data_IF_997078229414
#
_entry.id   IF_997078229414
#
_cell.length_a   1.000
_cell.length_b   1.000
_cell.length_c   1.000
_cell.angle_alpha   90.00
_cell.angle_beta   90.00
_cell.angle_gamma   90.00
#
_symmetry.space_group_name_H-M   'P 1'
#
loop_
_entity.id
_entity.type
_entity.pdbx_description
1 polymer ?
#
# COMPACT_ATOMS: atom_id res chain seq x y z
N UNK A 1 4.81 16.12 -9.15
CA UNK A 1 6.04 16.00 -8.33
C UNK A 1 5.53 15.57 -6.73
N UNK A 2 5.02 16.38 -5.99
CA UNK A 2 4.29 15.71 -4.66
C UNK A 2 3.65 14.54 -4.75
N UNK A 3 3.33 14.11 -5.87
CA UNK A 3 2.59 12.92 -5.64
C UNK A 3 3.74 11.78 -5.18
N UNK A 4 4.67 11.48 -6.35
CA UNK A 4 5.66 10.90 -6.38
C UNK A 4 6.40 10.87 -4.56
N UNK A 5 6.53 12.11 -4.28
CA UNK A 5 6.84 12.37 -2.81
C UNK A 5 6.54 11.55 -1.64
N UNK A 6 5.11 11.81 -1.95
CA UNK A 6 4.06 11.31 -0.80
C UNK A 6 4.45 9.80 -0.84
N UNK A 7 4.14 9.21 -2.29
CA UNK A 7 4.19 7.26 -2.64
C UNK A 7 5.53 7.29 -2.26
N UNK A 8 6.65 7.47 -2.29
CA UNK A 8 8.20 7.27 -1.73
C UNK A 8 8.21 6.99 -0.27
N UNK A 9 7.82 8.40 0.45
CA UNK A 9 7.95 8.43 2.01
C UNK A 9 6.55 8.03 2.30
N UNK A 10 5.76 7.22 1.64
CA UNK A 10 4.87 5.59 2.24
C UNK A 10 5.40 4.43 2.45
N UNK A 11 5.84 4.43 1.14
CA UNK A 11 6.81 2.87 0.78
C UNK A 11 8.35 3.08 1.62
N UNK A 12 8.68 4.05 1.84
CA UNK A 12 9.94 3.98 3.16
C UNK A 12 9.58 3.75 4.08
N UNK A 13 8.43 4.27 4.87
CA UNK A 13 7.75 4.45 5.75
C UNK A 13 7.05 2.62 6.11
N UNK A 14 6.58 2.15 5.06
CA UNK A 14 5.82 1.28 4.83
C UNK A 14 7.37 -0.53 5.00
N UNK A 15 8.51 -0.35 4.57
CA UNK A 15 9.48 -1.18 4.47
C UNK A 15 10.05 -1.15 5.64
N UNK A 16 10.00 0.05 6.86
CA UNK A 16 10.33 0.21 7.95
C UNK A 16 8.87 -0.38 9.33
N UNK A 17 8.37 -0.62 8.62
CA UNK A 17 6.85 -0.45 9.97
C UNK A 17 6.31 -1.49 9.52
N UNK A 18 6.24 -1.92 8.31
CA UNK A 18 5.76 -3.67 7.42
C UNK A 18 4.16 -3.17 7.35
N UNK A 19 3.65 -2.37 8.27
CA UNK A 19 2.06 -2.02 8.19
C UNK A 19 1.78 0.09 7.93
N UNK A 20 0.59 0.07 7.37
CA UNK A 20 0.47 1.88 7.22
C UNK A 20 -0.98 1.80 6.90
N UNK A 21 -1.89 2.50 7.58
CA UNK A 21 -2.95 2.97 7.60
C UNK A 21 -3.17 4.06 6.84
N UNK A 22 -3.51 4.33 5.68
CA UNK A 22 -4.28 5.85 5.16
C UNK A 22 -5.21 6.23 5.53
N UNK A 23 -5.33 7.43 6.39
CA UNK A 23 -6.66 7.47 7.18
C UNK A 23 -6.96 9.16 6.15
N UNK A 24 -8.43 9.61 6.56
CA UNK A 24 -8.85 10.43 6.70
C UNK A 24 -10.25 11.03 5.72
N UNK A 25 -10.72 12.07 5.65
CA UNK A 25 -12.19 12.33 4.82
C UNK A 25 -12.19 11.25 3.28
N UNK A 26 -13.92 11.13 3.41
CA UNK A 26 -13.69 10.58 1.68
C UNK A 26 -13.28 11.97 0.47
N UNK A 27 -12.99 10.94 -0.35
CA UNK A 27 -12.70 11.31 -1.66
C UNK A 27 -10.88 12.01 -1.36
N UNK A 28 -10.01 11.72 -0.95
CA UNK A 28 -8.94 12.22 -0.24
C UNK A 28 -7.66 11.27 -1.21
N UNK A 29 -8.45 10.09 -1.85
CA UNK A 29 -7.09 9.72 -2.78
C UNK A 29 -6.84 8.55 -1.85
N UNK A 30 -7.01 7.80 -1.04
CA UNK A 30 -6.60 6.63 -0.25
C UNK A 30 -6.42 5.32 -0.68
N UNK A 31 -7.81 4.79 -1.32
CA UNK A 31 -7.33 3.71 -2.19
C UNK A 31 -6.57 3.58 -3.72
N UNK A 32 -6.50 5.36 -4.22
CA UNK A 32 -6.24 5.84 -5.68
C UNK A 32 -4.61 5.63 -5.43
N UNK A 33 -4.25 5.71 -3.97
CA UNK A 33 -2.74 5.57 -4.11
C UNK A 33 -1.79 4.61 -3.44
N UNK A 34 -2.82 3.41 -2.67
CA UNK A 34 -2.75 2.67 -2.78
C UNK A 34 -1.76 1.68 -3.59
N UNK A 35 -2.20 1.44 -4.76
CA UNK A 35 -1.41 0.80 -6.03
C UNK A 35 -0.49 1.48 -5.83
N UNK A 36 -0.11 2.92 -6.18
CA UNK A 36 1.35 3.67 -6.30
C UNK A 36 2.40 2.89 -5.28
N UNK A 37 1.76 3.09 -3.80
CA UNK A 37 2.35 2.68 -2.95
C UNK A 37 3.32 1.21 -2.99
N UNK A 38 2.22 0.59 -2.93
CA UNK A 38 2.47 -1.02 -3.69
C UNK A 38 3.17 -1.47 -4.63
N UNK A 39 3.86 -0.88 -5.79
CA UNK A 39 4.17 -1.07 -6.63
C UNK A 39 5.22 -0.39 -6.25
N UNK A 40 5.75 0.63 -5.34
CA UNK A 40 6.75 1.72 -5.30
C UNK A 40 7.74 0.41 -3.79
N UNK A 41 6.84 -0.23 -3.04
CA UNK A 41 7.66 -0.85 -1.62
C UNK A 41 7.97 -2.39 -2.38
N UNK A 42 7.50 -3.18 -3.59
CA UNK A 42 7.39 -4.17 -4.66
C UNK A 42 9.04 -3.54 -5.06
N UNK A 43 9.14 -2.83 -5.27
CA UNK A 43 10.53 -2.24 -6.27
C UNK A 43 10.35 -2.36 -7.66
N UNK A 44 8.92 -2.11 -8.05
CA UNK A 44 8.74 -2.24 -9.72
C UNK A 44 8.91 -0.50 -9.83
N UNK A 45 10.20 -0.32 -11.26
CA UNK A 45 11.01 0.59 -11.40
C UNK A 45 10.54 0.50 -13.17
N UNK A 46 9.72 -0.22 -13.77
CA UNK A 46 9.20 -0.15 -15.09
C UNK A 46 8.26 0.86 -15.39
N UNK A 47 7.41 1.56 -13.91
CA UNK A 47 6.32 1.60 -14.70
C UNK A 47 6.51 3.73 -14.19
N UNK A 48 5.96 4.47 -14.34
CA UNK A 48 6.07 5.88 -14.00
C UNK A 48 4.18 5.86 -13.38
N UNK A 49 5.39 6.34 -11.91
CA UNK A 49 4.26 6.15 -10.99
C UNK A 49 3.45 7.46 -11.05
N UNK A 50 2.92 8.29 -11.35
CA UNK A 50 2.47 9.63 -11.91
C UNK A 50 1.31 9.12 -13.33
N UNK A 51 1.64 8.15 -13.96
CA UNK A 51 1.07 7.55 -14.75
C UNK A 51 0.06 6.91 -14.37
N UNK A 52 -1.46 6.94 -13.83
CA UNK A 52 -2.58 6.26 -12.76
C UNK A 52 -2.68 5.03 -13.69
N UNK A 53 -2.89 5.10 -15.07
CA UNK A 53 -3.47 3.84 -16.18
C UNK A 53 -2.17 2.94 -16.12
N UNK A 54 -1.37 3.57 -16.30
CA UNK A 54 0.05 2.06 -15.82
C UNK A 54 0.16 1.47 -15.27
N UNK A 55 0.46 2.59 -13.76
CA UNK A 55 0.11 1.39 -12.71
C UNK A 55 -0.91 0.70 -12.60
N UNK A 56 -2.05 1.14 -12.66
CA UNK A 56 -3.44 -0.19 -12.70
C UNK A 56 -3.28 -0.90 -13.48
N UNK A 57 -2.62 -0.78 -15.07
CA UNK A 57 -2.06 -2.05 -15.45
C UNK A 57 -1.32 -3.13 -15.06
N UNK A 58 -0.45 -2.37 -14.33
CA UNK A 58 0.88 -3.25 -13.58
C UNK A 58 0.19 -3.62 -12.38
N UNK A 59 -0.65 -3.21 -11.53
CA UNK A 59 -1.29 -3.49 -10.53
C UNK A 59 -1.63 -4.98 -10.85
N UNK A 60 -2.90 -4.98 -11.87
CA UNK A 60 -3.66 -6.04 -12.24
C UNK A 60 -2.76 -7.40 -12.91
N UNK A 61 -1.20 -6.81 -13.25
CA UNK A 61 -0.57 -8.02 -13.70
C UNK A 61 -0.10 -8.78 -12.58
N UNK A 62 0.00 -7.88 -11.05
CA UNK A 62 0.65 -8.41 -9.90
C UNK A 62 -0.40 -9.14 -8.96
N UNK A 63 -1.91 -8.57 -9.28
CA UNK A 63 -2.84 -9.22 -8.48
C UNK A 63 -3.04 -10.81 -8.06
N UNK A 64 -3.34 -11.35 -7.21
CA UNK A 64 -3.24 -12.34 -6.16
C UNK A 64 -2.03 -13.22 -6.58
N UNK A 65 -0.46 -12.20 -7.06
CA UNK A 65 0.66 -13.21 -6.68
C UNK A 65 1.31 -12.15 -5.94
N UNK A 66 1.32 -11.09 -5.96
CA UNK A 66 2.55 -10.05 -5.21
C UNK A 66 1.85 -9.08 -4.74
N UNK A 67 0.44 -8.88 -5.09
CA UNK A 67 -0.54 -7.67 -4.50
C UNK A 67 -1.84 -8.24 -4.36
N UNK A 68 -2.76 -8.51 -3.24
CA UNK A 68 -3.70 -8.68 -2.49
C UNK A 68 -4.27 -8.18 -2.01
N UNK A 69 -5.78 -8.39 -2.44
CA UNK A 69 -6.85 -7.10 -2.19
C UNK A 69 -7.72 -7.50 -1.52
N UNK A 70 -8.43 -6.99 -0.26
CA UNK A 70 -9.59 -6.92 0.69
C UNK A 70 -10.77 -6.00 0.92
N UNK A 71 -11.46 -6.07 1.21
CA UNK A 71 -12.65 -4.94 1.76
C UNK A 71 -13.24 -5.59 3.09
N UNK A 72 -12.76 -5.00 4.34
CA UNK A 72 -13.52 -5.50 5.37
C UNK A 72 -14.80 -5.05 5.24
N UNK A 73 -15.56 -5.85 6.00
CA UNK A 73 -16.89 -5.49 6.33
C UNK A 73 -17.16 -6.46 7.28
N UNK A 74 -18.77 -5.55 8.14
CA UNK A 74 -18.87 -6.32 9.39
C UNK A 74 -19.15 -8.10 9.19
N UNK A 75 -19.88 -8.41 8.40
CA UNK A 75 -19.82 -9.67 8.27
C UNK A 75 -18.81 -10.86 7.39
N UNK A 76 -17.33 -10.31 7.62
CA UNK A 76 -15.95 -10.71 7.79
C UNK A 76 -15.54 -11.29 8.88
N UNK A 77 -14.96 -12.46 8.87
CA UNK A 77 -14.42 -13.18 10.15
C UNK A 77 -13.18 -13.50 9.38
N UNK A 78 -12.57 -14.41 10.89
CA UNK A 78 -11.33 -15.36 10.69
C UNK A 78 -11.40 -16.47 9.66
N UNK A 79 -12.44 -16.59 9.33
CA UNK A 79 -12.28 -18.55 8.81
C UNK A 79 -12.42 -17.67 6.86
N UNK A 80 -12.54 -16.65 6.92
CA UNK A 80 -12.73 -16.05 5.63
C UNK A 80 -11.53 -15.09 5.20
N UNK A 81 -10.93 -14.91 6.46
CA UNK A 81 -9.66 -13.94 5.97
C UNK A 81 -8.50 -15.18 6.68
N UNK A 82 -8.10 -15.36 7.46
CA UNK A 82 -7.09 -16.63 7.55
C UNK A 82 -7.01 -17.65 7.38
N UNK A 83 -7.73 -18.42 7.50
CA UNK A 83 -8.03 -20.08 7.13
C UNK A 83 -9.85 -20.59 7.86
N UNK A 84 -10.56 -21.04 7.45
CA UNK A 84 -11.73 -21.92 7.68
C UNK A 84 -12.10 -23.05 7.23
N UNK A 85 -12.91 -23.62 7.49
CA UNK A 85 -13.25 -24.98 7.00
C UNK A 85 -14.30 -24.71 5.82
N UNK A 86 -13.98 -25.41 4.63
CA UNK A 86 -14.97 -25.70 3.35
C UNK A 86 -15.09 -26.79 3.34
N UNK A 87 -17.17 -26.68 2.76
CA UNK A 87 -17.08 -27.87 2.57
C UNK A 87 -16.48 -28.11 0.56
N UNK A 88 -16.00 -29.45 1.06
CA UNK A 88 -15.79 -30.08 -0.27
C UNK A 88 -16.41 -31.59 -0.63
N UNK A 89 -16.86 -31.15 -2.05
CA UNK A 89 -17.64 -32.78 -2.55
C UNK A 89 -16.92 -33.62 -2.71
N UNK A 90 -17.10 -34.69 -2.53
CA UNK A 90 -16.07 -36.21 -2.48
C UNK A 90 -16.77 -36.45 -4.01
N UNK A 91 -16.13 -37.46 -5.07
CA UNK A 91 -16.62 -37.61 -6.34
C UNK A 91 -16.20 -38.58 -6.27
N UNK A 92 -17.15 -40.08 -6.72
CA UNK A 92 -16.23 -41.38 -6.98
C UNK A 92 -15.87 -41.45 -8.62
N UNK A 93 -15.14 -42.44 -9.15
CA UNK A 93 -14.52 -42.21 -10.26
C UNK A 93 -15.57 -42.10 -11.77
N UNK A 94 -16.82 -42.18 -11.05
CA UNK A 94 -17.76 -42.07 -12.29
C UNK A 94 -18.28 -40.69 -12.01
N UNK A 95 -17.88 -39.70 -11.08
CA UNK A 95 -18.20 -38.45 -11.04
C UNK A 95 -19.34 -38.23 -9.97
N UNK A 96 -19.98 -39.11 -9.53
CA UNK A 96 -21.36 -39.04 -8.59
C UNK A 96 -20.56 -38.56 -7.33
N UNK A 97 -21.54 -37.99 -6.53
CA UNK A 97 -21.55 -37.26 -5.21
C UNK A 97 -21.49 -38.47 -4.48
N UNK A 98 -20.71 -38.87 -3.47
CA UNK A 98 -20.76 -39.90 -2.89
C UNK A 98 -20.46 -39.20 -1.19
N UNK A 99 -20.33 -37.95 -0.84
CA UNK A 99 -19.94 -36.99 0.67
C UNK A 99 -19.70 -35.99 0.38
N UNK A 100 -19.58 -35.60 1.63
CA UNK A 100 -19.27 -33.90 1.73
C UNK A 100 -17.86 -34.01 2.77
N UNK A 101 -16.79 -33.98 2.51
CA UNK A 101 -15.19 -33.48 3.45
C UNK A 101 -15.83 -31.97 4.02
N UNK A 102 -15.03 -31.68 5.52
CA UNK A 102 -14.68 -30.30 5.78
C UNK A 102 -13.37 -29.97 5.61
N UNK A 103 -12.38 -29.15 5.14
CA UNK A 103 -11.43 -29.50 4.49
C UNK A 103 -10.95 -28.05 5.03
N UNK A 104 -9.82 -27.51 5.81
CA UNK A 104 -9.03 -26.06 6.17
C UNK A 104 -9.15 -25.14 4.85
N UNK A 105 -9.16 -24.42 4.60
CA UNK A 105 -8.99 -23.64 3.43
C UNK A 105 -8.39 -22.34 3.57
N UNK A 106 -7.17 -21.56 2.98
CA UNK A 106 -6.67 -20.57 3.01
C UNK A 106 -7.56 -19.39 2.74
N UNK A 107 -7.43 -18.48 3.99
CA UNK A 107 -8.11 -17.09 3.67
C UNK A 107 -7.31 -16.17 3.23
N UNK A 108 -7.40 -14.93 2.79
CA UNK A 108 -6.43 -13.75 1.72
C UNK A 108 -5.46 -13.63 2.47
N UNK A 109 -5.27 -13.33 3.98
CA UNK A 109 -4.45 -13.13 4.38
C UNK A 109 -3.05 -14.59 4.23
N UNK A 110 -3.69 -15.36 4.15
CA UNK A 110 -2.61 -16.64 4.96
C UNK A 110 -2.18 -17.01 3.35
N UNK A 111 -3.10 -16.64 2.53
CA UNK A 111 -2.07 -17.14 0.89
C UNK A 111 -1.49 -15.85 0.55
N UNK A 112 -1.24 -14.66 0.81
CA UNK A 112 -0.94 -13.37 0.88
C UNK A 112 0.43 -13.96 1.68
N UNK A 113 0.54 -14.45 2.85
CA UNK A 113 1.58 -15.10 3.57
C UNK A 113 2.51 -16.01 2.89
N UNK A 114 1.78 -16.71 2.49
CA UNK A 114 2.19 -18.04 1.30
C UNK A 114 2.73 -17.62 0.15
N UNK A 115 2.42 -16.03 -0.22
CA UNK A 115 2.67 -16.28 -1.84
C UNK A 115 4.28 -15.45 -1.35
N UNK A 116 4.63 -15.01 -0.32
CA UNK A 116 6.58 -14.39 -0.10
C UNK A 116 7.22 -15.83 -0.08
N UNK A 117 6.96 -16.51 -0.18
CA UNK A 117 7.69 -17.94 -0.25
C UNK A 117 7.79 -18.22 -1.83
N UNK A 118 8.46 -18.31 -2.81
CA UNK A 118 8.59 -19.08 -3.95
C UNK A 118 8.71 -20.80 -3.79
N UNK A 119 8.27 -21.83 -4.87
CA UNK A 119 8.10 -23.21 -4.72
C UNK A 119 9.88 -22.98 -5.39
N UNK A 120 10.61 -23.87 -3.94
CA UNK A 120 11.74 -23.80 -4.22
C UNK A 120 12.44 -24.84 -3.32
N UNK A 121 13.33 -26.03 -3.69
CA UNK A 121 13.70 -27.27 -3.01
C UNK A 121 14.49 -26.63 -1.78
N UNK A 122 15.37 -25.93 -2.09
CA UNK A 122 16.67 -25.20 -0.91
C UNK A 122 16.57 -23.77 -0.81
N UNK A 123 17.05 -23.30 0.37
CA UNK A 123 17.03 -21.61 1.27
C UNK A 123 18.16 -21.14 -0.10
N UNK A 124 17.80 -19.79 -0.29
CA UNK A 124 18.47 -18.85 -1.41
C UNK A 124 20.37 -18.99 -0.65
N UNK A 125 20.08 -19.22 0.51
CA UNK A 125 21.85 -18.59 0.66
C UNK A 125 22.31 -19.87 0.82
N UNK A 126 21.64 -21.12 0.81
CA UNK A 126 22.65 -22.05 0.87
C UNK A 126 22.52 -22.55 -0.80
N UNK A 127 21.72 -21.91 -1.42
CA UNK A 127 22.21 -22.19 -2.83
C UNK A 127 23.29 -21.15 -3.42
N UNK A 128 23.32 -19.62 -2.84
CA UNK A 128 24.39 -19.09 -3.11
C UNK A 128 25.58 -19.66 -2.83
N UNK A 129 25.59 -20.30 -0.96
CA UNK A 129 26.95 -20.82 -1.02
C UNK A 129 27.30 -22.01 -1.78
N UNK A 130 26.65 -23.04 -2.20
CA UNK A 130 26.73 -23.62 -3.32
C UNK A 130 27.17 -23.38 -4.56
N UNK A 131 26.68 -22.59 -5.04
CA UNK A 131 27.28 -21.66 -6.32
C UNK A 131 28.83 -21.41 -5.98
N UNK A 132 28.66 -20.76 -5.13
CA UNK A 132 30.45 -19.95 -4.58
C UNK A 132 31.49 -21.15 -4.79
N UNK A 133 31.23 -22.13 -4.20
CA UNK A 133 32.03 -23.52 -4.06
C UNK A 133 32.49 -23.84 -5.96
N UNK A 134 31.33 -24.70 -6.92
CA UNK A 134 31.26 -24.39 -8.24
C UNK A 134 32.03 -23.21 -9.16
N UNK A 135 32.05 -21.66 -8.47
CA UNK A 135 32.84 -21.55 -9.26
C UNK A 135 34.37 -20.44 -8.00
N UNK A 136 34.45 -21.47 -7.54
CA UNK A 136 35.96 -21.19 -7.03
C UNK A 136 37.13 -21.38 -7.61
N UNK A 137 37.91 -20.78 -7.65
CA UNK A 137 39.09 -20.38 -9.07
C UNK A 137 38.69 -19.54 -9.91
N UNK A 138 39.76 -18.65 -10.53
CA UNK A 138 39.43 -18.33 -12.07
C UNK A 138 39.30 -19.36 -13.05
N UNK A 139 39.48 -20.17 -12.76
CA UNK A 139 39.71 -21.18 -14.28
C UNK A 139 38.27 -21.90 -14.18
N UNK A 140 37.72 -22.14 -13.10
CA UNK A 140 36.25 -22.33 -12.65
C UNK A 140 35.22 -21.15 -13.40
N UNK A 141 35.52 -19.96 -13.79
CA UNK A 141 35.03 -19.33 -14.03
C UNK A 141 33.50 -19.29 -14.65
N UNK A 142 32.56 -18.76 -14.38
CA UNK A 142 31.07 -19.00 -15.06
C UNK A 142 30.78 -17.89 -15.63
N UNK A 143 30.01 -17.72 -17.30
CA UNK A 143 29.58 -16.64 -17.83
C UNK A 143 27.74 -16.59 -17.58
N UNK A 144 27.44 -15.40 -16.87
CA UNK A 144 26.14 -15.55 -16.66
C UNK A 144 25.53 -14.24 -17.65
N UNK A 145 24.42 -13.93 -17.76
CA UNK A 145 23.78 -12.78 -18.74
C UNK A 145 23.56 -11.94 -17.63
N UNK A 146 23.86 -10.68 -18.02
CA UNK A 146 23.15 -9.38 -17.40
C UNK A 146 21.48 -9.10 -17.88
N UNK A 147 21.06 -8.17 -16.50
CA UNK A 147 20.29 -8.39 -16.27
C UNK A 147 19.26 -7.81 -17.79
N UNK A 148 19.92 -6.73 -18.55
CA UNK A 148 19.53 -6.33 -19.55
C UNK A 148 19.13 -7.45 -20.89
N UNK A 149 19.87 -9.13 -20.41
CA UNK A 149 20.56 -10.14 -21.81
C UNK A 149 21.08 -9.42 -22.68
N UNK A 150 21.63 -7.97 -22.90
CA UNK A 150 22.52 -7.46 -23.92
C UNK A 150 23.94 -7.83 -23.86
N UNK A 151 24.15 -8.23 -23.03
CA UNK A 151 25.78 -8.26 -22.17
C UNK A 151 26.14 -9.58 -21.46
N UNK A 152 27.20 -10.23 -21.30
CA UNK A 152 27.46 -11.39 -20.02
C UNK A 152 28.59 -10.89 -19.26
N UNK A 153 28.26 -11.35 -17.75
CA UNK A 153 29.37 -11.22 -17.20
C UNK A 153 30.34 -12.52 -16.60
N UNK A 154 31.58 -12.40 -16.74
CA UNK A 154 32.25 -13.15 -15.89
C UNK A 154 32.01 -13.29 -14.40
N UNK A 155 31.93 -14.41 -13.66
CA UNK A 155 31.76 -14.11 -12.01
C UNK A 155 33.26 -15.75 -11.76
N UNK A 156 33.73 -15.39 -10.57
CA UNK A 156 34.66 -16.64 -9.83
C UNK A 156 34.61 -15.87 -8.88
N UNK A 157 35.08 -16.89 -7.71
CA UNK A 157 35.37 -16.63 -6.37
C UNK A 157 36.37 -17.58 -5.56
N UNK A 158 37.23 -16.46 -5.09
CA UNK A 158 38.96 -17.62 -4.58
C UNK A 158 38.01 -17.35 -2.84
N UNK A 159 38.38 -18.36 -2.72
CA UNK A 159 38.58 -19.65 -1.35
C UNK A 159 38.65 -18.48 -0.29
N UNK A 160 37.61 -18.00 0.97
CA UNK A 160 38.59 -17.20 1.94
C UNK A 160 38.39 -15.79 1.94
N UNK A 161 37.95 -15.74 0.35
CA UNK A 161 37.45 -14.09 0.17
C UNK A 161 35.89 -13.76 0.80
N UNK A 162 35.87 -12.66 1.26
CA UNK A 162 34.52 -12.09 1.46
C UNK A 162 33.71 -11.35 0.42
N UNK A 163 34.50 -11.57 -1.19
CA UNK A 163 33.61 -11.18 -2.45
C UNK A 163 34.00 -11.97 -3.43
N UNK A 164 32.83 -11.66 -4.43
CA UNK A 164 32.89 -12.23 -5.31
C UNK A 164 33.27 -11.35 -6.38
N UNK A 165 34.14 -12.08 -7.56
CA UNK A 165 34.91 -11.24 -8.69
C UNK A 165 34.15 -11.22 -9.77
N UNK A 166 34.08 -10.27 -10.25
CA UNK A 166 33.24 -10.15 -11.45
C UNK A 166 33.78 -9.42 -12.45
N UNK A 167 33.52 -9.19 -13.86
CA UNK A 167 34.36 -9.02 -15.26
C UNK A 167 32.72 -8.86 -16.17
N UNK A 168 33.16 -8.01 -17.04
CA UNK A 168 31.87 -7.92 -18.22
C UNK A 168 33.03 -8.60 -19.50
N UNK A 169 32.30 -8.81 -19.81
CA UNK A 169 32.49 -9.99 -21.75
C UNK A 169 32.82 -8.86 -22.38
N UNK A 170 32.60 -7.74 -22.58
CA UNK A 170 33.30 -6.31 -23.44
C UNK A 170 34.56 -5.99 -22.73
N UNK A 171 35.45 -6.80 -21.70
CA UNK A 171 36.88 -6.70 -21.33
C UNK A 171 37.59 -7.48 -22.02
N UNK A 172 38.80 -6.27 -22.39
CA UNK A 172 39.67 -7.79 -23.57
C UNK A 172 40.57 -8.32 -22.78
N UNK A 173 40.91 -8.41 -21.55
CA UNK A 173 41.86 -8.76 -20.89
C UNK A 173 41.11 -10.40 -20.95
N UNK A 174 41.97 -11.40 -20.46
CA UNK A 174 41.05 -12.77 -19.83
C UNK A 174 42.21 -13.73 -19.06
N UNK A 175 43.13 -12.95 -18.70
CA UNK A 175 44.04 -13.14 -17.67
C UNK A 175 43.60 -12.79 -16.34
N UNK A 176 43.56 -13.32 -15.42
CA UNK A 176 43.33 -12.35 -13.96
C UNK A 176 44.81 -12.27 -13.09
N UNK A 177 44.51 -10.69 -12.97
CA UNK A 177 45.61 -9.63 -12.80
C UNK A 177 45.83 -8.54 -13.53
N UNK A 178 45.37 -9.13 -15.45
CA UNK A 178 45.31 -8.44 -16.36
C UNK A 178 44.51 -6.88 -16.07
N UNK A 179 43.66 -7.17 -15.43
CA UNK A 179 42.74 -6.04 -14.49
C UNK A 179 41.96 -6.35 -13.61
N UNK A 180 41.02 -4.68 -13.07
CA UNK A 180 40.84 -4.73 -11.88
C UNK A 180 39.40 -5.65 -11.62
N UNK A 181 38.91 -6.85 -10.97
CA UNK A 181 37.27 -7.07 -11.03
C UNK A 181 36.73 -5.96 -10.47
N UNK A 182 35.67 -5.81 -10.41
CA UNK A 182 34.56 -5.38 -9.88
C UNK A 182 33.88 -6.50 -9.00
N UNK A 183 34.59 -5.94 -7.49
CA UNK A 183 34.19 -6.95 -6.44
C UNK A 183 32.66 -6.32 -5.55
N UNK A 184 32.23 -7.19 -5.84
CA UNK A 184 30.88 -7.88 -5.01
C UNK A 184 30.47 -7.96 -3.17
N UNK A 185 30.61 -7.17 -2.99
CA UNK A 185 30.52 -8.40 -1.05
C UNK A 185 29.69 -8.99 -1.19
N UNK A 186 29.97 -10.45 -0.86
CA UNK A 186 28.95 -11.77 -0.31
C UNK A 186 28.14 -11.55 0.60
N UNK A 187 27.92 -10.78 1.68
CA UNK A 187 27.05 -10.71 2.89
C UNK A 187 26.11 -9.82 2.40
N UNK A 188 26.47 -8.81 1.57
CA UNK A 188 25.46 -7.79 0.89
C UNK A 188 24.80 -8.64 0.01
N UNK A 189 25.36 -9.53 -1.05
CA UNK A 189 24.65 -10.18 -1.97
C UNK A 189 23.66 -11.38 -1.13
N UNK A 190 23.80 -11.76 0.01
CA UNK A 190 22.86 -12.52 0.81
C UNK A 190 21.82 -11.62 1.26
N UNK A 191 22.22 -10.24 1.86
CA UNK A 191 21.23 -9.40 2.33
C UNK A 191 20.15 -9.55 1.31
N UNK A 192 20.75 -9.18 -0.36
CA UNK A 192 19.85 -8.46 -1.14
C UNK A 192 19.22 -9.46 -1.62
N UNK A 193 19.32 -10.84 -1.84
CA UNK A 193 18.77 -11.77 -2.20
C UNK A 193 17.20 -12.20 -1.28
N UNK A 194 18.11 -11.80 0.23
CA UNK A 194 16.69 -11.99 1.35
C UNK A 194 15.83 -11.05 1.59
N UNK A 195 16.03 -10.07 0.38
CA UNK A 195 14.75 -8.74 0.23
C UNK A 195 15.35 -7.77 1.06
N UNK A 196 16.46 -7.64 2.16
CA UNK A 196 16.71 -7.21 3.16
C UNK A 196 17.95 -5.59 3.03
N UNK A 197 17.60 -5.15 2.07
CA UNK A 197 18.16 -3.79 1.44
C UNK A 197 19.32 -3.69 1.68
N UNK A 198 20.73 -3.81 0.80
CA UNK A 198 21.78 -3.93 1.16
C UNK A 198 22.16 -3.30 -0.27
N UNK A 199 22.99 -2.48 -0.45
CA UNK A 199 23.75 -1.66 -1.67
C UNK A 199 25.21 -2.47 -1.93
N UNK A 200 25.30 -3.27 -3.04
CA UNK A 200 26.61 -3.21 -3.41
C UNK A 200 26.98 -2.14 -4.40
N UNK A 201 28.73 -1.65 -4.67
CA UNK A 201 28.62 -0.54 -5.77
C UNK A 201 28.56 -0.75 -7.15
N UNK A 202 28.06 -2.33 -7.48
CA UNK A 202 27.88 -3.19 -9.08
C UNK A 202 26.46 -3.33 -8.57
N UNK A 203 25.78 -3.05 -8.06
CA UNK A 203 24.20 -3.41 -7.70
C UNK A 203 23.52 -4.41 -8.90
N UNK A 204 23.81 -3.68 -10.03
CA UNK A 204 23.24 -4.39 -11.16
C UNK A 204 23.96 -6.17 -11.65
N UNK A 205 25.07 -5.95 -11.24
CA UNK A 205 26.24 -7.19 -11.17
C UNK A 205 25.68 -8.36 -10.02
N UNK A 206 25.64 -7.75 -9.01
CA UNK A 206 24.82 -8.81 -7.61
C UNK A 206 23.40 -9.33 -7.91
N UNK A 207 22.68 -8.37 -8.60
CA UNK A 207 21.43 -8.71 -8.85
C UNK A 207 21.62 -9.89 -10.02
N UNK A 208 22.15 -9.68 -10.74
CA UNK A 208 22.28 -10.74 -12.30
C UNK A 208 22.97 -11.99 -11.64
N UNK A 209 23.75 -12.18 -10.50
CA UNK A 209 24.20 -13.14 -9.55
C UNK A 209 23.21 -13.91 -9.13
N UNK A 210 22.61 -13.02 -8.63
CA UNK A 210 21.09 -13.91 -7.49
C UNK A 210 20.26 -13.98 -8.58
N UNK A 211 20.10 -13.80 -9.47
CA UNK A 211 18.99 -14.39 -10.89
C UNK A 211 19.67 -15.54 -11.01
N UNK A 212 21.06 -15.73 -11.62
CA UNK A 212 21.79 -16.66 -11.65
C UNK A 212 21.74 -18.09 -10.90
N UNK A 213 21.65 -17.33 -9.87
CA UNK A 213 21.44 -18.84 -8.92
C UNK A 213 20.33 -19.39 -8.69
N UNK A 214 19.53 -18.85 -8.67
CA UNK A 214 18.11 -18.51 -8.24
C UNK A 214 17.36 -19.67 -9.90
N UNK A 215 17.93 -19.48 -11.07
CA UNK A 215 17.55 -20.17 -12.08
C UNK A 215 17.94 -21.84 -12.20
N UNK A 216 19.41 -21.76 -11.66
CA UNK A 216 20.07 -22.89 -11.33
C UNK A 216 19.68 -23.49 -10.67
N UNK A 217 19.16 -23.36 -9.11
CA UNK A 217 18.97 -24.38 -8.32
C UNK A 217 17.29 -24.49 -7.89
N UNK A 218 16.95 -23.52 -8.89
CA UNK A 218 14.79 -23.58 -8.24
C UNK A 218 15.18 -22.90 -6.86
N UNK A 219 15.58 -21.73 -6.32
CA UNK A 219 15.98 -21.84 -5.20
C UNK A 219 14.79 -21.07 -5.13
N UNK A 220 14.42 -21.61 -3.72
CA UNK A 220 13.64 -20.88 -2.37
C UNK A 220 13.61 -19.43 -2.05
N UNK A 221 13.31 -18.33 -2.74
CA UNK A 221 13.29 -17.03 -2.64
C UNK A 221 12.04 -16.44 -2.20
N UNK A 222 12.44 -15.65 -0.88
CA UNK A 222 11.55 -14.59 -0.31
C UNK A 222 11.28 -13.79 -1.28
N UNK A 223 10.10 -13.08 -2.05
CA UNK A 223 9.65 -12.13 -2.58
C UNK A 223 8.59 -11.50 -1.81
N UNK A 224 8.73 -10.05 -2.05
CA UNK A 224 7.93 -9.06 -1.69
C UNK A 224 6.59 -9.36 -2.02
N UNK A 225 5.44 -9.10 -0.62
CA UNK A 225 4.36 -9.17 -1.44
C UNK A 225 3.10 -7.87 -0.44
N UNK A 226 2.25 -7.44 -1.47
CA UNK A 226 1.60 -6.89 -0.22
C UNK A 226 0.20 -6.89 -0.67
N UNK A 227 -0.33 -6.57 1.31
CA UNK A 227 -2.00 -7.03 1.20
C UNK A 227 -2.61 -5.58 1.17
N UNK A 228 -3.59 -5.24 0.57
CA UNK A 228 -4.53 -4.05 0.73
C UNK A 228 -5.61 -4.19 1.28
N UNK A 229 -5.93 -3.98 2.40
CA UNK A 229 -7.28 -4.11 3.10
C UNK A 229 -7.68 -2.49 3.18
N UNK A 230 -9.11 -2.47 2.13
CA UNK A 230 -9.98 -1.18 2.29
C UNK A 230 -10.96 -1.23 3.32
N UNK A 231 -11.42 0.26 3.67
CA UNK A 231 -12.33 0.29 4.77
C UNK A 231 -12.09 -0.42 6.15
N UNK A 232 -10.81 -0.87 6.56
CA UNK A 232 -10.24 -1.78 7.60
C UNK A 232 -10.72 -1.60 8.84
N UNK A 233 -11.45 -0.35 9.34
CA UNK A 233 -12.30 0.13 10.32
C UNK A 233 -14.27 -0.43 9.98
N UNK A 234 -14.38 -0.84 9.16
CA UNK A 234 -15.59 -1.77 8.73
C UNK A 234 -15.95 -3.05 9.69
N UNK A 235 -14.84 -3.57 9.88
CA UNK A 235 -14.74 -5.13 10.41
C UNK A 235 -14.23 -5.15 11.75
N UNK A 236 -14.30 -6.18 12.52
CA UNK A 236 -13.88 -6.19 14.05
C UNK A 236 -12.23 -6.91 13.58
N UNK A 237 -11.86 -6.05 13.70
CA UNK A 237 -10.40 -6.07 12.94
C UNK A 237 -9.70 -6.95 14.36
N UNK A 238 -10.44 -6.99 15.57
CA UNK A 238 -9.38 -8.06 16.53
C UNK A 238 -10.02 -9.37 16.47
N UNK A 239 -11.18 -9.91 16.05
CA UNK A 239 -11.81 -11.04 15.89
C UNK A 239 -11.53 -11.69 14.36
N UNK A 240 -10.98 -10.50 13.32
CA UNK A 240 -10.80 -11.22 11.99
C UNK A 240 -9.59 -11.77 11.95
N UNK A 241 -8.10 -10.75 12.87
CA UNK A 241 -7.25 -11.27 12.74
C UNK A 241 -6.70 -12.51 13.89
N UNK A 242 -7.47 -12.05 14.77
CA UNK A 242 -7.32 -13.04 16.02
C UNK A 242 -5.84 -12.99 16.74
N UNK A 243 -5.74 -14.13 17.33
CA UNK A 243 -4.24 -14.84 17.72
C UNK A 243 -3.30 -13.91 16.92
N UNK A 244 -3.46 -13.63 15.42
CA UNK A 244 -2.44 -13.55 14.68
C UNK A 244 -1.93 -11.80 14.60
N UNK A 245 -2.94 -11.39 14.87
CA UNK A 245 -2.66 -9.66 15.61
C UNK A 245 -1.57 -9.37 16.27
N UNK A 246 -0.91 -9.95 17.20
CA UNK A 246 0.54 -9.97 17.83
C UNK A 246 1.23 -10.46 16.52
N UNK A 247 1.25 -10.88 15.92
CA UNK A 247 2.62 -11.17 14.94
C UNK A 247 2.46 -10.66 14.20
N UNK A 248 1.65 -9.08 13.81
CA UNK A 248 1.75 -7.98 12.73
C UNK A 248 3.10 -7.21 13.42
N UNK A 249 3.69 -7.23 14.30
CA UNK A 249 4.52 -6.72 14.99
C UNK A 249 5.82 -6.39 13.99
N UNK A 250 6.66 -5.95 13.74
CA UNK A 250 8.30 -5.83 13.11
C UNK A 250 8.74 -7.14 13.67
N UNK A 251 9.27 -6.67 15.41
CA UNK A 251 9.86 -7.96 15.86
C UNK A 251 9.71 -9.67 16.35
N UNK A 252 8.23 -9.15 16.28
CA UNK A 252 7.81 -10.60 15.89
C UNK A 252 7.50 -11.62 14.77
N UNK A 253 7.40 -11.07 13.31
CA UNK A 253 7.71 -11.81 12.67
C UNK A 253 8.40 -12.55 11.98
N UNK A 254 9.22 -13.43 10.98
CA UNK A 254 9.80 -14.80 10.50
C UNK A 254 11.24 -14.09 11.08
N UNK A 255 11.69 -13.12 10.60
CA UNK A 255 12.91 -12.56 10.95
C UNK A 255 13.55 -11.65 11.91
N UNK A 256 12.31 -11.14 12.21
CA UNK A 256 12.17 -10.45 13.33
C UNK A 256 13.57 -10.60 14.70
N UNK A 257 13.71 -9.44 15.42
CA UNK A 257 14.37 -10.04 16.97
C UNK A 257 13.74 -11.24 17.81
N UNK A 258 12.48 -10.98 17.89
CA UNK A 258 11.49 -11.43 18.85
C UNK A 258 10.74 -12.54 17.94
N UNK A 259 10.70 -13.58 17.05
CA UNK A 259 9.88 -14.20 16.45
C UNK A 259 9.05 -15.01 17.11
N UNK A 260 7.80 -15.10 16.75
CA UNK A 260 6.69 -15.83 17.38
C UNK A 260 6.12 -16.49 16.22
N UNK A 261 5.56 -18.32 16.70
CA UNK A 261 4.90 -18.44 15.57
C UNK A 261 3.35 -18.93 16.63
N UNK A 262 2.10 -18.80 15.82
CA UNK A 262 1.47 -19.61 17.12
C UNK A 262 0.57 -20.70 15.83
N UNK A 263 0.08 -21.99 16.52
CA UNK A 263 -0.50 -22.59 15.83
C UNK A 263 -2.05 -22.36 15.50
N UNK A 264 -2.47 -22.76 13.72
CA UNK A 264 -3.84 -22.54 13.84
C UNK A 264 -4.57 -22.74 14.14
N UNK A 265 -6.33 -22.98 14.12
CA UNK A 265 -7.20 -23.52 15.03
C UNK A 265 -7.55 -24.63 13.93
N UNK A 266 -7.77 -24.67 12.58
CA UNK A 266 -8.05 -25.69 11.45
C UNK A 266 -7.16 -26.27 11.50
N UNK A 267 -6.43 -26.00 10.73
CA UNK A 267 -5.30 -26.73 9.69
C UNK A 267 -4.05 -27.38 10.71
N UNK A 268 -3.93 -26.78 12.33
CA UNK A 268 -3.61 -27.54 13.56
C UNK A 268 -1.96 -27.54 12.72
N UNK A 269 -1.68 -26.39 12.26
CA UNK A 269 -0.32 -26.31 11.55
C UNK A 269 0.38 -24.95 12.34
N UNK A 270 1.67 -24.91 12.48
CA UNK A 270 2.69 -23.76 13.14
C UNK A 270 2.67 -22.78 12.15
N UNK A 271 2.52 -21.68 12.20
CA UNK A 271 2.17 -19.92 11.02
C UNK A 271 2.88 -18.60 11.89
N UNK A 272 3.24 -18.60 11.19
CA UNK A 272 4.70 -16.68 11.32
C UNK A 272 4.20 -16.16 10.45
N UNK A 273 4.45 -14.79 10.53
CA UNK A 273 3.84 -14.18 9.50
C UNK A 273 5.42 -13.02 8.93
N UNK A 274 5.43 -13.55 7.66
CA UNK A 274 6.33 -13.42 6.98
C UNK A 274 7.06 -11.66 7.30
N UNK A 275 8.46 -11.20 6.89
CA UNK A 275 9.05 -10.31 6.83
C UNK A 275 9.17 -9.45 6.00
N UNK A 276 8.23 -9.94 4.80
CA UNK A 276 8.70 -9.08 3.32
C UNK A 276 7.05 -8.84 3.11
N UNK A 277 5.91 -9.69 4.11
CA UNK A 277 4.45 -9.15 3.71
C UNK A 277 4.48 -7.84 4.26
N UNK A 278 3.91 -6.90 3.41
CA UNK A 278 3.71 -5.57 3.96
C UNK A 278 1.70 -5.18 3.51
N UNK A 279 1.88 -5.06 4.54
CA UNK A 279 -0.01 -4.27 4.85
C UNK A 279 -0.38 -3.12 4.85
N UNK A 280 -1.56 -2.90 3.90
CA UNK A 280 -1.50 -0.81 3.66
C UNK A 280 -2.99 -1.00 3.71
N UNK A 281 -3.64 -0.41 5.00
CA UNK A 281 -4.81 -0.35 5.27
C UNK A 281 -5.36 1.05 4.56
N UNK A 282 -6.51 1.24 4.36
CA UNK A 282 -7.42 2.46 4.18
C UNK A 282 -8.18 2.80 5.23
N UNK A 283 -8.91 4.26 5.35
CA UNK A 283 -9.83 4.05 6.29
C UNK A 283 -10.74 5.44 6.92
N UNK A 284 -12.10 5.57 6.26
CA UNK A 284 -12.64 7.02 6.45
C UNK A 284 -12.62 7.74 8.24
N UNK A 285 -12.47 8.53 7.96
CA UNK A 285 -12.23 8.79 9.59
C UNK A 285 -13.52 9.78 10.13
N UNK A 286 -14.11 10.04 9.42
CA UNK A 286 -15.91 10.33 9.53
C UNK A 286 -16.59 9.18 9.85
N UNK A 287 -16.62 8.20 9.75
CA UNK A 287 -17.37 7.36 9.45
C UNK A 287 -17.42 6.60 11.06
N UNK A 288 -18.37 7.12 11.56
CA UNK A 288 -19.10 6.68 13.11
C UNK A 288 -19.63 5.30 13.39
N UNK A 289 -20.29 5.05 12.16
CA UNK A 289 -20.90 3.88 12.53
C UNK A 289 -20.22 2.71 12.44
N UNK A 290 -18.62 2.68 12.23
CA UNK A 290 -17.48 1.78 12.41
C UNK A 290 -17.00 2.27 13.90
N UNK A 291 -16.88 0.73 14.01
CA UNK A 291 -16.24 1.30 15.49
C UNK A 291 -14.48 1.82 15.62
N UNK A 292 -14.47 2.44 16.69
CA UNK A 292 -12.69 2.92 17.20
C UNK A 292 -11.81 1.51 17.10
N UNK A 293 -10.80 2.43 15.95
CA UNK A 293 -10.18 1.41 15.89
C UNK A 293 -9.48 0.88 17.13
N UNK A 294 -9.07 -0.45 17.72
CA UNK A 294 -8.61 -0.48 19.01
C UNK A 294 -7.65 -0.39 19.25
N UNK A 295 -7.09 -0.15 20.30
CA UNK A 295 -5.71 0.21 21.21
C UNK A 295 -4.19 -0.64 20.46
N UNK A 296 -4.80 -1.96 20.29
CA UNK A 296 -4.09 -2.58 19.70
C UNK A 296 -3.22 -2.41 18.52
N UNK A 297 -4.44 -2.14 17.48
CA UNK A 297 -3.70 -1.86 15.84
C UNK A 297 -3.06 -0.76 16.32
N UNK A 298 -3.13 0.52 16.96
CA UNK A 298 -2.47 1.41 16.90
C UNK A 298 -1.04 1.27 16.87
N UNK A 299 -0.86 0.26 17.98
CA UNK A 299 0.47 -0.04 18.12
C UNK A 299 1.51 -0.62 16.70
N UNK A 300 0.70 -1.26 16.07
CA UNK A 300 0.81 -2.05 15.39
C UNK A 300 0.84 -1.92 13.51
N UNK A 301 0.01 -0.64 13.65
CA UNK A 301 0.19 0.01 12.37
C UNK A 301 0.36 1.89 12.31
N UNK A 302 1.20 2.32 11.27
CA UNK A 302 1.82 3.74 11.27
C UNK A 302 0.52 4.62 10.10
N UNK A 303 0.26 5.45 11.26
CA UNK A 303 -1.28 6.18 10.30
C UNK A 303 -0.54 7.22 9.50
N UNK A 304 -0.72 7.54 8.55
CA UNK A 304 -1.09 8.35 7.34
C UNK A 304 -1.97 9.24 6.98
N UNK A 305 -2.09 10.19 7.42
CA UNK A 305 -3.28 11.19 7.37
C UNK A 305 -2.91 12.04 5.61
N UNK A 306 -3.94 11.62 4.93
CA UNK A 306 -4.40 12.20 3.66
C UNK A 306 -5.79 13.52 3.70
N UNK A 307 -4.87 14.60 3.51
CA UNK A 307 -5.31 16.06 3.76
C UNK A 307 -6.41 16.09 2.35
N UNK A 308 -7.62 16.78 2.23
CA UNK A 308 -7.55 17.71 1.09
C UNK A 308 -6.70 18.64 0.19
N UNK A 309 -6.57 18.54 -0.72
CA UNK A 309 -5.40 19.14 -1.66
C UNK A 309 -6.01 20.16 -2.88
N UNK A 310 -6.01 21.50 -2.58
CA UNK A 310 -6.20 21.94 -3.98
C UNK A 310 -5.85 22.16 -4.88
N UNK A 311 -4.31 21.93 -4.68
CA UNK A 311 -3.39 21.83 -6.12
C UNK A 311 -3.65 20.40 -6.84
N UNK A 312 -4.38 19.24 -6.33
CA UNK A 312 -4.51 18.22 -6.97
C UNK A 312 -5.97 18.61 -7.63
N UNK A 313 -6.69 19.48 -7.59
CA UNK A 313 -7.76 20.05 -8.25
C UNK A 313 -7.39 20.93 -9.56
N UNK A 314 -6.47 22.02 -8.73
CA UNK A 314 -5.87 22.59 -10.29
C UNK A 314 -4.79 21.65 -11.21
N UNK A 315 -4.15 21.09 -10.70
CA UNK A 315 -3.64 20.04 -11.58
C UNK A 315 -4.56 18.97 -12.59
N UNK A 316 -5.42 18.77 -12.13
CA UNK A 316 -7.06 18.30 -13.09
C UNK A 316 -7.38 18.80 -13.83
N UNK A 317 -7.80 20.17 -13.67
CA UNK A 317 -8.09 20.96 -14.90
C UNK A 317 -7.23 21.73 -15.82
N UNK A 318 -5.86 21.99 -15.18
CA UNK A 318 -4.69 21.92 -15.73
C UNK A 318 -4.86 21.14 -17.01
N UNK A 319 -4.43 19.81 -16.74
CA UNK A 319 -4.62 18.60 -17.89
C UNK A 319 -5.80 18.56 -18.71
N UNK A 320 -7.28 18.82 -18.45
CA UNK A 320 -8.47 19.58 -19.33
C UNK A 320 -8.05 20.75 -19.71
N UNK A 321 -7.27 21.68 -19.94
CA UNK A 321 -7.33 22.74 -20.18
C UNK A 321 -8.69 23.73 -20.18
N UNK A 322 -8.87 23.46 -19.14
CA UNK A 322 -10.24 24.23 -18.91
C UNK A 322 -10.20 25.01 -17.26
N UNK A 323 -9.33 26.42 -18.18
CA UNK A 323 -9.74 27.57 -16.87
C UNK A 323 -10.59 28.20 -16.28
N UNK A 324 -11.55 28.11 -16.86
CA UNK A 324 -13.19 28.65 -16.18
C UNK A 324 -13.33 27.53 -15.08
N UNK A 325 -13.28 26.44 -15.46
CA UNK A 325 -14.00 25.49 -14.18
C UNK A 325 -13.00 25.27 -13.35
N UNK A 326 -11.72 25.79 -13.79
CA UNK A 326 -10.85 25.46 -12.64
C UNK A 326 -10.95 26.42 -11.55
N UNK A 327 -11.52 27.82 -11.86
CA UNK A 327 -12.01 29.09 -10.87
C UNK A 327 -13.02 28.33 -10.06
N UNK A 328 -13.86 27.71 -10.70
CA UNK A 328 -15.20 27.46 -10.11
C UNK A 328 -15.17 26.31 -8.98
N UNK A 329 -14.46 25.20 -9.40
CA UNK A 329 -14.32 24.50 -8.55
C UNK A 329 -12.99 24.78 -7.20
N UNK A 330 -12.21 25.61 -7.98
CA UNK A 330 -11.43 26.28 -6.51
C UNK A 330 -12.08 27.13 -5.22
N UNK A 331 -12.68 27.82 -6.08
CA UNK A 331 -13.69 28.51 -5.27
C UNK A 331 -14.85 28.11 -4.43
N UNK A 332 -15.64 26.87 -4.75
CA UNK A 332 -16.66 25.77 -4.47
C UNK A 332 -15.51 24.93 -3.56
N UNK A 333 -14.33 24.68 -3.48
CA UNK A 333 -13.65 23.83 -2.24
C UNK A 333 -13.01 24.79 -1.18
N UNK A 334 -12.98 26.21 -1.23
CA UNK A 334 -12.56 27.45 -0.31
C UNK A 334 -14.38 27.59 0.10
N UNK A 335 -14.91 27.62 -0.31
CA UNK A 335 -15.86 28.37 0.59
C UNK A 335 -16.84 27.04 1.48
N UNK A 336 -16.65 25.68 0.32
CA UNK A 336 -17.11 24.53 1.73
C UNK A 336 -15.76 24.50 2.68
N UNK A 337 -14.54 24.68 2.41
CA UNK A 337 -13.80 24.50 3.64
C UNK A 337 -14.00 25.84 4.14
N UNK A 338 -14.65 27.44 4.08
CA UNK A 338 -14.24 28.31 5.02
C UNK A 338 -16.21 28.17 6.23
N UNK A 339 -16.63 26.97 5.39
CA UNK A 339 -17.98 26.89 6.15
C UNK A 339 -17.90 25.78 7.06
N UNK A 340 -17.06 24.46 6.90
CA UNK A 340 -16.90 23.64 7.85
C UNK A 340 -15.48 24.42 8.89
N UNK A 341 -14.82 24.93 8.80
CA UNK A 341 -13.71 25.83 9.49
C UNK A 341 -14.40 26.64 10.23
N UNK A 342 -15.27 26.97 10.44
CA UNK A 342 -15.91 27.90 10.80
C UNK A 342 -16.40 27.53 12.40
N UNK A 343 -15.43 28.66 13.30
CA UNK A 343 -15.57 28.25 14.87
C UNK A 343 -17.38 28.14 15.41
N UNK A 344 -17.81 28.32 14.94
CA UNK A 344 -19.09 28.33 15.54
C UNK A 344 -19.81 27.01 14.85
N UNK A 345 -19.47 26.60 13.84
CA UNK A 345 -19.90 24.86 13.21
C UNK A 345 -19.56 23.92 13.73
N UNK A 346 -18.04 23.91 14.42
CA UNK A 346 -17.57 22.77 14.84
C UNK A 346 -18.45 22.20 16.35
N UNK A 347 -18.59 21.17 16.49
CA UNK A 347 -19.01 20.38 17.25
C UNK A 347 -18.06 19.24 17.79
N UNK A 348 -17.64 19.08 18.90
CA UNK A 348 -16.55 17.82 19.62
C UNK A 348 -15.03 18.19 19.23
N UNK A 349 -14.23 16.85 19.15
CA UNK A 349 -13.09 16.76 18.88
C UNK A 349 -12.27 16.40 17.83
N UNK A 350 -13.41 16.42 16.57
CA UNK A 350 -12.84 16.28 15.29
C UNK A 350 -11.58 17.69 14.50
N UNK A 351 -10.82 17.43 13.98
CA UNK A 351 -9.85 17.98 13.52
C UNK A 351 -10.38 18.52 12.04
N UNK A 352 -10.09 19.23 11.68
CA UNK A 352 -10.27 19.97 9.75
C UNK A 352 -9.99 18.68 9.06
N UNK A 353 -9.01 18.15 9.11
CA UNK A 353 -8.29 17.55 7.89
C UNK A 353 -9.19 16.06 7.98
N UNK A 354 -9.83 15.94 9.33
CA UNK A 354 -10.78 14.80 9.41
C UNK A 354 -12.13 15.03 8.48
N UNK A 355 -12.88 16.52 8.18
CA UNK A 355 -13.93 16.66 7.44
C UNK A 355 -14.26 17.55 6.53
N UNK A 356 -12.77 18.03 6.06
CA UNK A 356 -12.95 18.33 5.41
C UNK A 356 -13.58 17.30 3.79
N UNK A 357 -14.02 17.78 2.84
CA UNK A 357 -14.80 16.79 1.94
C UNK A 357 -13.48 16.96 0.80
N UNK A 358 -12.97 15.92 0.27
CA UNK A 358 -11.79 15.55 -0.25
C UNK A 358 -12.03 15.46 -1.67
N UNK A 359 -10.24 16.40 -2.35
CA UNK A 359 -10.80 16.91 -3.43
C UNK A 359 -11.27 16.03 -5.04
N UNK A 360 -11.49 15.19 -4.85
CA UNK A 360 -11.78 14.70 -5.78
C UNK A 360 -13.74 14.64 -5.99
N UNK A 361 -14.32 15.12 -5.05
CA UNK A 361 -15.65 15.61 -5.48
C UNK A 361 -15.43 16.83 -6.03
N UNK A 362 -14.35 17.80 -6.26
CA UNK A 362 -14.06 18.47 -6.91
C UNK A 362 -13.78 18.57 -8.19
N UNK A 363 -13.02 17.33 -8.56
CA UNK A 363 -12.88 17.30 -10.07
C UNK A 363 -14.05 16.32 -10.56
N UNK A 364 -14.10 17.44 -12.49
CA UNK A 364 -15.17 17.37 -13.16
C UNK A 364 -14.88 17.22 -14.59
N UNK A 365 -14.98 16.93 -15.54
CA UNK A 365 -15.13 17.47 -17.11
C UNK A 365 -15.84 18.20 -17.41
N UNK A 366 -17.33 18.93 -16.75
CA UNK A 366 -17.67 19.45 -17.14
C UNK A 366 -18.61 20.29 -16.14
N UNK A 367 -19.17 21.67 -16.38
CA UNK A 367 -19.59 22.27 -15.35
C UNK A 367 -21.26 21.36 -14.74
N UNK A 368 -22.01 21.07 -15.56
CA UNK A 368 -22.74 19.74 -15.68
C UNK A 368 -22.57 18.74 -14.06
N UNK A 369 -21.52 18.23 -14.48
CA UNK A 369 -20.89 16.75 -13.40
C UNK A 369 -20.65 17.65 -12.33
N UNK A 370 -19.76 18.92 -12.50
CA UNK A 370 -19.29 19.21 -10.75
C UNK A 370 -20.67 19.67 -9.99
N UNK A 371 -22.00 20.67 -10.49
CA UNK A 371 -23.26 20.63 -9.90
C UNK A 371 -23.82 19.13 -9.60
N UNK A 372 -23.63 18.50 -10.34
CA UNK A 372 -24.42 17.16 -10.25
C UNK A 372 -23.43 16.36 -9.29
N UNK A 373 -22.11 16.22 -8.75
CA UNK A 373 -21.75 16.10 -7.41
C UNK A 373 -21.51 16.91 -6.37
N UNK A 374 -21.89 18.60 -6.74
CA UNK A 374 -22.45 19.15 -5.50
C UNK A 374 -23.30 18.65 -4.99
N UNK A 375 -24.76 18.47 -5.88
CA UNK A 375 -26.35 18.04 -5.47
C UNK A 375 -26.29 17.08 -4.71
N UNK A 376 -25.47 15.68 -5.34
CA UNK A 376 -25.69 14.33 -4.99
C UNK A 376 -24.56 13.56 -4.19
N UNK A 377 -23.52 14.99 -4.20
CA UNK A 377 -22.52 13.81 -3.22
C UNK A 377 -22.21 14.32 -1.96
N UNK A 378 -21.69 16.15 -2.40
CA UNK A 378 -20.99 16.74 -1.26
C UNK A 378 -22.63 17.59 0.09
N UNK A 379 -23.58 17.71 -1.14
CA UNK A 379 -25.05 18.66 0.20
C UNK A 379 -25.47 17.45 0.69
N UNK A 380 -25.29 15.54 0.43
CA UNK A 380 -25.68 14.81 1.04
C UNK A 380 -25.01 14.69 2.19
N UNK A 381 -23.71 14.61 1.85
CA UNK A 381 -22.51 14.43 3.05
C UNK A 381 -22.03 15.44 4.13
N UNK A 382 -22.91 16.59 3.23
CA UNK A 382 -22.67 18.05 4.76
C UNK A 382 -23.98 17.89 5.30
N UNK A 383 -24.87 17.20 5.13
CA UNK A 383 -26.41 17.39 5.39
C UNK A 383 -26.48 15.95 6.70
N UNK A 384 -25.46 14.92 6.27
CA UNK A 384 -25.01 13.71 7.43
C UNK A 384 -24.17 14.41 8.31
N UNK A 385 -23.02 15.12 8.23
CA UNK A 385 -22.71 15.79 8.95
C UNK A 385 -23.15 16.48 10.38
N UNK A 386 -24.07 17.36 9.49
CA UNK A 386 -24.82 18.28 10.29
C UNK A 386 -25.67 17.03 11.53
N UNK A 387 -27.29 16.16 10.33
CA UNK A 387 -27.68 15.36 10.92
C UNK A 387 -26.75 14.44 12.42
N UNK A 388 -25.57 14.03 12.03
CA UNK A 388 -24.95 13.60 13.25
C UNK A 388 -24.11 14.55 14.37
N UNK A 389 -24.87 15.70 14.39
CA UNK A 389 -24.18 16.48 15.53
C UNK A 389 -22.53 17.25 15.37
N UNK A 390 -21.84 16.87 14.01
CA UNK A 390 -20.38 16.64 13.57
C UNK A 390 -20.25 18.51 13.70
N UNK A 391 -21.43 18.64 12.69
CA UNK A 391 -21.44 20.38 12.39
C UNK A 391 -22.76 20.87 13.19
N UNK A 392 -22.32 21.97 13.68
CA UNK A 392 -23.66 22.51 14.09
C UNK A 392 -23.79 24.26 13.23
N UNK A 393 -24.89 23.99 12.91
CA UNK A 393 -25.30 24.95 11.93
C UNK A 393 -27.25 25.68 12.14
N UNK A 394 -27.64 27.03 12.10
CA UNK A 394 -28.94 26.92 11.79
C UNK A 394 -29.59 26.52 10.30
N UNK A 395 -30.89 26.17 10.25
CA UNK A 395 -31.40 26.06 9.03
C UNK A 395 -31.54 26.62 8.47
N UNK A 396 -31.65 28.21 8.48
CA UNK A 396 -31.29 29.06 7.35
C UNK A 396 -30.09 29.05 6.69
N UNK A 397 -28.75 28.92 7.63
CA UNK A 397 -27.69 29.30 7.33
C UNK A 397 -27.08 27.98 6.15
N UNK A 398 -27.71 26.53 6.34
CA UNK A 398 -27.44 25.34 5.80
C UNK A 398 -28.11 25.71 4.50
N UNK A 399 -29.38 26.50 4.55
CA UNK A 399 -29.97 26.40 3.08
C UNK A 399 -29.50 27.35 2.25
N UNK A 400 -28.83 28.82 2.84
CA UNK A 400 -27.78 29.45 2.31
C UNK A 400 -26.46 28.88 1.51
N UNK A 401 -26.11 28.24 2.34
CA UNK A 401 -24.90 27.65 2.00
C UNK A 401 -25.19 26.36 0.80
N UNK A 402 -25.99 25.58 0.84
CA UNK A 402 -26.71 25.18 -0.21
C UNK A 402 -26.79 25.46 -1.21
N UNK A 403 -27.61 26.77 -1.35
CA UNK A 403 -27.87 27.15 -2.23
C UNK A 403 -26.68 28.14 -3.29
N UNK A 404 -26.09 28.95 -2.34
CA UNK A 404 -24.62 29.46 -3.04
C UNK A 404 -23.86 28.18 -4.06
N UNK A 405 -23.73 26.76 -3.29
CA UNK A 405 -22.60 26.20 -3.40
C UNK A 405 -23.98 25.57 -5.04
N UNK A 406 -24.88 25.50 -4.66
CA UNK A 406 -25.77 24.59 -6.29
C UNK A 406 -25.08 25.65 -7.25
N UNK A 407 -25.27 27.03 -6.87
CA UNK A 407 -25.35 28.09 -8.03
C UNK A 407 -23.61 28.61 -8.20
N UNK A 408 -22.48 27.91 -8.13
CA UNK A 408 -21.14 27.86 -7.70
C UNK A 408 -20.76 29.75 -7.35
N UNK A 409 -21.74 30.03 -6.00
CA UNK A 409 -21.40 31.36 -5.68
C UNK A 409 -20.71 31.61 -4.80
N UNK A 410 -20.15 32.76 -4.68
CA UNK A 410 -19.43 32.87 -3.53
C UNK A 410 -20.10 32.76 -2.05
N UNK A 411 -19.92 32.55 -0.97
CA UNK A 411 -20.91 32.36 0.50
C UNK A 411 -20.76 33.96 0.75
N UNK A 412 -22.07 35.20 0.72
CA UNK A 412 -21.73 36.65 1.09
C UNK A 412 -21.78 36.11 2.47
N UNK A 413 -20.67 37.12 3.35
CA UNK A 413 -20.58 37.37 4.36
C UNK A 413 -21.43 38.26 4.96
N UNK A 414 -22.82 37.98 6.05
CA UNK A 414 -23.35 38.73 6.51
C UNK A 414 -22.58 39.39 7.30
N UNK A 415 -22.36 40.91 7.06
CA UNK A 415 -21.96 42.28 8.24
C UNK A 415 -22.94 41.50 9.65
N UNK A 416 -22.50 41.25 10.73
CA UNK A 416 -23.12 41.18 12.05
C UNK A 416 -24.00 42.28 12.44
N UNK A 417 -25.24 42.41 12.04
CA UNK A 417 -26.39 43.52 12.37
C UNK A 417 -25.22 44.00 14.06
N UNK A 418 -25.16 44.84 14.32
CA UNK A 418 -24.63 45.89 15.48
C UNK A 418 -25.75 45.75 16.27
N UNK A 419 -26.07 45.01 17.44
CA UNK A 419 -27.80 45.23 18.19
C UNK A 419 -26.78 46.34 18.60
N UNK A 420 -27.33 47.31 18.51
CA UNK A 420 -27.81 48.74 18.81
C UNK A 420 -28.29 48.73 19.83
N UNK A 421 -27.86 48.26 21.25
CA UNK A 421 -28.27 48.54 22.65
C UNK A 421 -28.23 49.91 22.73
N UNK A 422 -29.32 50.81 22.69
CA UNK A 422 -29.48 52.64 22.90
C UNK A 422 -30.06 52.40 24.29
N UNK A 423 -29.30 52.64 25.12
CA UNK A 423 -30.01 52.91 25.95
C UNK A 423 -31.19 53.25 26.55
N UNK A 424 -32.70 52.91 26.78
CA UNK A 424 -33.83 53.57 27.91
C UNK A 424 -33.02 53.39 29.28
N UNK A 425 -32.97 55.50 29.56
CA UNK A 425 -33.08 55.80 30.86
C UNK A 425 -34.22 55.48 31.83
#
# INVERSE_FOLDING_TARGET
MKSIAFTNKCAKLLRSKHNIILQGAPGTGKTYNTAAIALEVLGINDVDLTDHVAVMKKYRELQDDRIFFTTFHQSLDYEDFVEGLKPHIQTNANGESIGVTYEPEDGIFKRACNAVETDGSKDIIECIDDYLQKIKGFENKRKIPTLSGRSSLYIWWKEGNTTLSTRSTNSTSQREGDYTPSPLNIEKIKLQALGKGSENNWQQYAQAFIEAVKNEYHAKTNKSVVLIIDEINRGNVSKIFGELITLLESDKRDTGNHPIKVMLPYSKTMFGVPSNLYIIGTMNTTDRSTGTLDYALRRRFAFVTLQANPEIIESHYNKLNNPELKIKAIQLFNNIKAFIMSPKHLCGDFGIDDLMVGHSYFMASSEEELLNKVEYEILPLIAEYINDGIISVSDEEKKRAFHAWLNLQPMQETEDEEINTEDEN
#
